data_IF_332881093112
#
_entry.id   IF_332881093112
#
_cell.length_a   1.000
_cell.length_b   1.000
_cell.length_c   1.000
_cell.angle_alpha   90.00
_cell.angle_beta   90.00
_cell.angle_gamma   90.00
#
_symmetry.space_group_name_H-M   'P 1'
#
loop_
_entity.id
_entity.type
_entity.pdbx_description
1 polymer ?
#
# COMPACT_ATOMS: atom_id res chain seq x y z
N UNK A 1 -18.33 -5.29 4.23
CA UNK A 1 -19.76 -5.98 3.72
C UNK A 1 -18.74 -6.83 2.84
N UNK A 2 -19.78 -7.99 3.00
CA UNK A 2 -19.52 -9.25 1.89
C UNK A 2 -19.57 -9.00 0.38
N UNK A 3 -18.70 -9.15 -0.62
CA UNK A 3 -19.11 -9.56 -1.97
C UNK A 3 -19.90 -10.57 -2.53
N UNK A 4 -19.44 -10.76 -3.88
CA UNK A 4 -20.56 -12.01 -4.60
C UNK A 4 -19.46 -13.30 -4.20
N UNK A 5 -18.23 -13.29 -4.10
CA UNK A 5 -17.22 -14.40 -3.31
C UNK A 5 -17.22 -14.55 -2.24
N UNK A 6 -18.51 -13.83 -1.30
CA UNK A 6 -18.17 -13.85 0.24
C UNK A 6 -17.05 -13.82 0.89
N UNK A 7 -16.38 -12.42 0.17
CA UNK A 7 -14.96 -11.87 0.85
C UNK A 7 -15.66 -10.69 2.26
N UNK A 8 -15.37 -11.02 3.03
CA UNK A 8 -15.44 -9.73 3.82
C UNK A 8 -14.79 -8.54 3.55
N UNK A 9 -15.09 -7.28 2.59
CA UNK A 9 -14.48 -6.21 2.33
C UNK A 9 -14.54 -5.17 3.62
N UNK A 10 -13.45 -5.07 4.48
CA UNK A 10 -13.36 -3.97 5.19
C UNK A 10 -12.20 -3.08 5.48
N UNK A 11 -11.62 -2.92 4.28
CA UNK A 11 -10.33 -2.33 4.36
C UNK A 11 -10.22 -1.55 3.02
N UNK A 12 -10.09 -0.35 2.84
CA UNK A 12 -10.42 0.75 1.89
C UNK A 12 -8.83 1.45 1.66
N UNK A 13 -8.30 1.42 0.87
CA UNK A 13 -7.32 2.28 -0.11
C UNK A 13 -6.91 3.49 -0.08
N UNK A 14 -6.69 4.40 -0.04
CA UNK A 14 -7.15 6.01 -0.38
C UNK A 14 -6.31 6.75 -0.76
N UNK A 15 -5.97 6.46 -2.24
CA UNK A 15 -4.86 7.43 -3.07
C UNK A 15 -5.62 8.99 -2.30
N UNK A 16 -4.71 9.80 -2.06
CA UNK A 16 -5.22 11.07 -1.47
C UNK A 16 -4.14 12.59 -2.53
N UNK A 17 -3.80 11.91 -3.34
CA UNK A 17 -2.94 12.54 -4.74
C UNK A 17 -1.83 12.15 -5.62
N UNK A 18 -1.90 12.26 -7.05
CA UNK A 18 -1.53 11.46 -7.92
C UNK A 18 0.34 12.13 -7.83
N UNK A 19 0.68 13.06 -6.98
CA UNK A 19 1.91 13.47 -6.94
C UNK A 19 2.76 12.50 -6.24
N UNK A 20 3.94 12.55 -6.77
CA UNK A 20 5.28 11.97 -5.94
C UNK A 20 6.07 12.85 -6.37
N UNK A 21 7.50 12.56 -4.67
CA UNK A 21 8.59 13.32 -5.40
C UNK A 21 9.86 12.62 -5.56
N UNK A 22 9.26 11.08 -5.75
CA UNK A 22 10.22 10.43 -6.54
C UNK A 22 9.57 9.95 -7.85
N UNK A 23 10.48 9.61 -8.25
CA UNK A 23 10.49 8.74 -10.13
C UNK A 23 10.90 7.21 -10.28
N UNK A 24 9.98 6.50 -9.41
CA UNK A 24 11.04 5.37 -9.39
C UNK A 24 10.43 4.25 -11.09
N UNK A 25 11.16 3.98 -11.28
CA UNK A 25 11.53 3.69 -12.69
C UNK A 25 10.48 2.21 -12.72
N UNK A 26 9.63 1.71 -11.89
CA UNK A 26 8.87 0.45 -12.07
C UNK A 26 7.60 1.13 -11.89
N UNK A 27 7.01 2.75 -11.61
CA UNK A 27 6.22 3.03 -10.88
C UNK A 27 5.62 4.51 -12.00
N UNK A 28 6.82 5.22 -11.85
CA UNK A 28 6.39 6.71 -12.62
C UNK A 28 7.65 7.56 -13.10
N UNK A 29 8.66 6.55 -13.71
CA UNK A 29 9.82 6.93 -14.27
C UNK A 29 9.77 8.53 -14.99
N UNK A 30 9.00 9.02 -15.68
CA UNK A 30 8.08 10.31 -16.58
C UNK A 30 7.66 11.38 -15.63
N UNK A 31 7.53 11.15 -14.43
CA UNK A 31 6.38 11.57 -13.19
C UNK A 31 4.90 12.08 -13.51
N UNK A 32 4.45 13.06 -13.14
CA UNK A 32 3.16 13.38 -13.38
C UNK A 32 2.70 14.46 -14.07
N UNK A 33 2.08 14.55 -14.96
CA UNK A 33 1.50 16.04 -15.05
C UNK A 33 0.67 16.63 -14.09
N UNK A 34 1.13 17.59 -13.27
CA UNK A 34 0.09 18.26 -12.45
C UNK A 34 -1.10 18.46 -12.71
N UNK A 35 -1.77 17.55 -12.28
CA UNK A 35 -3.68 17.66 -12.64
C UNK A 35 -4.07 18.90 -11.70
N UNK A 36 -5.25 19.66 -12.44
CA UNK A 36 -5.78 20.81 -12.20
C UNK A 36 -6.27 20.28 -10.53
N UNK A 37 -6.28 21.59 -9.76
CA UNK A 37 -6.65 20.89 -8.47
C UNK A 37 -8.10 20.37 -8.06
N UNK A 38 -8.51 20.82 -9.09
CA UNK A 38 -10.47 20.55 -9.08
C UNK A 38 -10.65 19.53 -9.86
N UNK A 39 -9.65 18.60 -10.07
CA UNK A 39 -9.65 17.04 -10.35
C UNK A 39 -9.65 16.15 -9.55
N UNK A 40 -9.26 16.67 -8.20
CA UNK A 40 -8.99 15.99 -6.97
C UNK A 40 -10.04 15.93 -5.84
N UNK A 41 -10.23 15.26 -5.44
CA UNK A 41 -11.13 15.11 -4.41
C UNK A 41 -10.63 16.31 -3.22
N UNK A 42 -11.94 16.83 -2.87
CA UNK A 42 -11.23 17.98 -1.81
C UNK A 42 -11.04 17.13 -0.19
N UNK A 43 -10.46 17.54 0.73
CA UNK A 43 -11.02 17.21 2.05
C UNK A 43 -11.91 16.67 2.57
N UNK A 44 -13.07 17.90 2.28
CA UNK A 44 -14.44 17.17 2.73
C UNK A 44 -14.95 16.12 1.87
N UNK A 45 -14.86 16.16 0.74
CA UNK A 45 -15.05 14.98 -0.19
C UNK A 45 -14.74 13.57 -0.12
N UNK A 46 -13.21 13.84 0.59
CA UNK A 46 -12.39 12.74 1.25
C UNK A 46 -13.68 11.77 2.66
N UNK A 47 -13.82 12.53 3.47
CA UNK A 47 -14.00 12.49 4.48
C UNK A 47 -15.59 12.19 4.49
N UNK A 48 -16.23 12.36 3.80
CA UNK A 48 -18.01 12.36 3.20
C UNK A 48 -17.61 10.52 2.52
N UNK A 49 -17.15 10.66 1.87
CA UNK A 49 -16.97 9.48 0.81
C UNK A 49 -16.66 7.99 2.19
N UNK A 50 -15.58 8.66 2.72
CA UNK A 50 -15.11 7.56 3.65
C UNK A 50 -16.29 7.11 4.73
N UNK A 51 -16.75 8.33 5.28
CA UNK A 51 -17.24 7.88 6.32
C UNK A 51 -19.06 7.00 5.60
N UNK A 52 -19.03 7.39 4.05
CA UNK A 52 -19.91 6.21 3.14
C UNK A 52 -19.72 4.87 3.06
N UNK A 53 -18.05 4.21 3.00
CA UNK A 53 -18.02 3.23 3.33
C UNK A 53 -17.58 2.58 4.55
N UNK A 54 -17.52 3.53 5.76
CA UNK A 54 -17.43 2.75 6.82
C UNK A 54 -19.14 2.15 7.23
N UNK A 55 -20.12 3.57 6.74
CA UNK A 55 -21.51 2.53 6.69
C UNK A 55 -21.70 1.39 5.72
N UNK A 56 -20.59 1.20 5.58
CA UNK A 56 -20.48 -0.49 4.00
C UNK A 56 -19.81 -1.50 5.05
N UNK A 57 -19.26 -1.46 6.21
CA UNK A 57 -18.16 -2.17 7.33
C UNK A 57 -17.06 -2.31 6.76
N UNK A 58 -16.75 -1.27 6.34
CA UNK A 58 -15.17 -0.14 6.25
C UNK A 58 -14.36 -0.17 7.78
N UNK A 59 -13.66 -0.68 8.03
CA UNK A 59 -12.90 0.01 9.22
C UNK A 59 -11.84 -0.15 9.25
N UNK A 60 -10.73 -0.07 8.21
CA UNK A 60 -9.76 0.47 8.49
C UNK A 60 -9.19 1.15 7.28
N UNK A 61 -8.69 2.41 7.21
CA UNK A 61 -7.70 3.21 5.82
C UNK A 61 -6.73 2.97 5.78
N UNK A 62 -6.04 2.43 4.90
CA UNK A 62 -5.16 3.08 4.34
C UNK A 62 -4.77 4.27 3.25
N UNK A 63 -3.97 5.72 4.01
CA UNK A 63 -3.77 6.56 2.94
C UNK A 63 -2.58 6.19 1.96
N UNK A 64 -2.63 6.22 1.09
CA UNK A 64 -1.05 6.43 -0.51
C UNK A 64 -1.16 7.10 -1.15
N UNK A 65 -0.70 7.32 -2.31
CA UNK A 65 -1.53 8.11 -3.29
C UNK A 65 -0.03 7.23 -4.40
N UNK A 66 0.46 9.11 -5.28
CA UNK A 66 1.75 8.92 -5.26
C UNK A 66 2.39 8.81 -3.87
N UNK A 67 2.39 9.64 -3.60
CA UNK A 67 3.39 9.67 -2.27
C UNK A 67 2.18 10.74 -1.22
N UNK A 68 1.45 10.48 -0.28
CA UNK A 68 0.80 10.93 0.69
C UNK A 68 1.31 12.54 1.58
N UNK A 69 2.39 12.04 1.78
CA UNK A 69 3.22 13.44 2.77
C UNK A 69 3.57 15.03 1.86
N UNK A 70 3.57 14.25 0.19
CA UNK A 70 3.90 15.33 -0.40
C UNK A 70 2.34 16.70 -0.27
N UNK A 71 1.21 15.50 -0.01
CA UNK A 71 -0.19 16.09 0.39
C UNK A 71 -0.14 17.07 1.53
N UNK A 72 -0.57 18.58 1.19
CA UNK A 72 -0.71 19.22 2.49
C UNK A 72 -1.97 18.73 3.44
N UNK A 73 -1.75 19.51 4.39
CA UNK A 73 -2.81 18.63 5.52
C UNK A 73 -2.85 17.77 5.86
N UNK A 74 -2.57 16.17 5.27
CA UNK A 74 -2.39 15.01 5.51
C UNK A 74 -2.64 14.80 6.66
N UNK A 75 -2.13 15.19 7.58
CA UNK A 75 -2.58 14.86 8.94
C UNK A 75 -3.79 15.35 9.34
N UNK A 76 -4.33 16.42 8.81
CA UNK A 76 -5.38 16.50 9.73
C UNK A 76 -6.61 15.73 8.72
N UNK A 77 -6.09 15.49 7.59
CA UNK A 77 -7.04 13.89 6.86
C UNK A 77 -7.14 13.01 7.53
N UNK A 78 -5.98 12.28 8.14
CA UNK A 78 -5.71 10.91 9.28
C UNK A 78 -6.82 11.37 10.61
N UNK A 79 -6.31 12.46 10.96
CA UNK A 79 -7.20 13.18 12.23
C UNK A 79 -8.89 13.17 12.25
N UNK A 80 -9.19 13.54 10.82
CA UNK A 80 -10.51 13.33 10.33
C UNK A 80 -11.26 12.39 9.91
N UNK A 81 -10.34 11.03 9.38
CA UNK A 81 -10.58 9.74 9.54
C UNK A 81 -10.80 9.05 10.73
N UNK A 82 -9.85 9.32 11.86
CA UNK A 82 -10.21 8.36 12.96
C UNK A 82 -11.38 9.39 13.22
N UNK A 83 -11.79 10.16 13.21
CA UNK A 83 -12.89 10.71 13.72
C UNK A 83 -14.66 10.46 13.50
N UNK A 84 -14.43 9.07 12.37
CA UNK A 84 -15.54 8.76 11.37
C UNK A 84 -15.86 7.25 12.64
N UNK A 85 -17.03 7.54 12.67
CA UNK A 85 -17.65 6.45 13.51
C UNK A 85 -17.79 5.27 12.89
N UNK A 86 -17.45 3.69 13.08
CA UNK A 86 -17.06 2.78 12.37
C UNK A 86 -15.34 2.64 11.66
N UNK A 87 -14.14 3.66 11.98
CA UNK A 87 -13.39 3.30 11.61
C UNK A 87 -12.01 3.38 12.46
N UNK A 88 -11.60 2.34 12.45
CA UNK A 88 -10.69 1.73 13.94
C UNK A 88 -9.40 2.31 13.53
N UNK A 89 -8.84 1.48 12.21
CA UNK A 89 -7.68 2.29 12.12
C UNK A 89 -7.35 2.60 10.51
N UNK A 90 -6.43 3.89 10.88
CA UNK A 90 -5.45 4.85 9.84
C UNK A 90 -4.08 4.39 10.02
N UNK A 91 -3.99 3.93 8.68
CA UNK A 91 -2.56 3.89 8.29
C UNK A 91 -1.65 4.25 7.15
N UNK A 92 -0.53 4.65 7.06
CA UNK A 92 -0.22 4.92 5.84
C UNK A 92 0.85 4.49 4.64
N UNK A 93 0.96 4.49 3.74
CA UNK A 93 2.29 3.89 2.87
C UNK A 93 2.82 5.42 2.32
N UNK A 94 4.32 5.31 2.81
CA UNK A 94 5.00 6.45 2.09
C UNK A 94 6.52 5.71 1.45
N UNK A 95 7.19 6.36 0.87
CA UNK A 95 8.66 6.63 0.74
C UNK A 95 9.60 6.98 2.14
N UNK A 96 8.79 7.43 2.79
CA UNK A 96 10.01 7.94 4.34
C UNK A 96 10.45 9.27 4.04
N UNK A 97 10.65 9.72 2.71
CA UNK A 97 11.57 11.09 2.83
C UNK A 97 10.58 12.15 3.93
N UNK A 98 9.76 12.45 3.85
CA UNK A 98 8.96 13.64 4.44
C UNK A 98 8.50 12.86 6.14
N UNK A 99 8.79 11.62 6.41
CA UNK A 99 8.34 11.11 7.65
C UNK A 99 8.70 11.90 8.81
N UNK A 100 9.76 11.72 8.85
CA UNK A 100 10.44 12.19 10.59
C UNK A 100 10.20 13.75 10.68
N UNK A 101 10.25 14.71 9.77
CA UNK A 101 9.25 16.06 9.91
C UNK A 101 7.70 16.04 10.28
N UNK A 102 6.95 14.74 9.44
CA UNK A 102 5.81 14.64 9.94
C UNK A 102 5.47 14.27 10.67
N UNK A 103 5.89 13.18 11.00
CA UNK A 103 5.84 12.29 11.90
C UNK A 103 4.90 12.30 13.18
N UNK A 104 5.14 13.42 13.92
CA UNK A 104 4.98 13.92 15.12
C UNK A 104 3.59 14.82 14.94
N UNK A 105 2.83 15.15 13.65
CA UNK A 105 1.88 15.52 13.79
C UNK A 105 0.62 14.54 13.23
N UNK A 106 1.13 13.38 12.51
CA UNK A 106 0.29 12.22 12.26
C UNK A 106 -0.12 11.28 13.17
N UNK A 107 1.17 11.47 14.09
CA UNK A 107 0.66 10.83 15.94
C UNK A 107 -0.48 11.30 16.62
N UNK A 108 -0.09 13.01 16.44
CA UNK A 108 -1.30 13.66 17.20
C UNK A 108 -2.72 13.22 16.66
N UNK A 109 -2.65 13.10 15.18
CA UNK A 109 -3.47 12.66 14.60
C UNK A 109 -4.42 11.50 14.09
N UNK A 110 -3.54 10.45 15.34
CA UNK A 110 -3.74 9.39 16.02
C UNK A 110 -3.92 8.18 14.45
N UNK A 111 -2.38 8.21 13.64
CA UNK A 111 -1.80 7.47 12.79
C UNK A 111 -1.65 6.20 13.63
N UNK A 112 -1.69 5.08 13.16
CA UNK A 112 -1.87 3.59 14.01
C UNK A 112 -0.71 2.84 13.36
N UNK A 113 -0.23 2.80 12.16
CA UNK A 113 0.87 2.39 11.82
C UNK A 113 1.33 2.81 10.44
N UNK A 114 2.74 2.68 10.08
CA UNK A 114 2.73 3.36 8.51
C UNK A 114 3.71 1.45 7.76
N UNK A 115 3.79 1.82 6.61
CA UNK A 115 4.34 0.71 5.80
C UNK A 115 5.05 1.81 4.96
N UNK A 116 7.08 1.63 4.97
CA UNK A 116 7.98 2.51 4.23
C UNK A 116 8.24 1.80 3.14
N UNK A 117 8.11 2.27 1.87
CA UNK A 117 8.73 1.65 0.74
C UNK A 117 10.29 1.65 0.68
N UNK A 118 11.11 0.51 0.55
CA UNK A 118 12.49 0.72 1.08
C UNK A 118 12.89 -0.66 0.12
N UNK A 119 13.64 0.09 -1.04
CA UNK A 119 13.95 -1.38 -2.24
C UNK A 119 15.71 -2.02 -2.36
N UNK A 120 16.19 -1.45 -1.81
CA UNK A 120 18.00 -1.55 -1.36
C UNK A 120 18.20 -0.84 0.17
N UNK A 121 19.47 -0.94 0.50
CA UNK A 121 20.10 -0.56 1.59
C UNK A 121 21.45 0.26 0.99
N UNK A 122 21.61 0.29 -0.12
CA UNK A 122 22.50 1.01 -0.99
C UNK A 122 22.69 2.40 -1.57
N UNK A 123 22.73 3.79 -1.17
CA UNK A 123 22.36 5.04 -1.48
C UNK A 123 22.25 5.18 -3.36
N UNK A 124 23.60 4.41 -3.92
CA UNK A 124 23.43 4.33 -5.06
C UNK A 124 22.52 4.02 -6.15
N UNK A 125 22.29 2.33 -5.95
CA UNK A 125 21.11 1.53 -5.98
C UNK A 125 19.92 2.38 -5.84
N UNK A 126 19.39 3.18 -4.57
CA UNK A 126 18.37 3.57 -4.40
C UNK A 126 17.96 4.83 -5.74
N UNK A 127 19.21 5.60 -5.87
CA UNK A 127 19.02 7.00 -6.70
C UNK A 127 18.84 6.32 -8.31
N UNK A 128 19.08 4.90 -8.53
CA UNK A 128 18.97 3.94 -10.17
C UNK A 128 17.88 4.19 -9.98
N UNK A 129 17.09 3.69 -8.75
CA UNK A 129 15.62 2.59 -8.89
C UNK A 129 14.49 3.90 -8.79
N UNK A 130 14.83 5.29 -7.64
CA UNK A 130 13.80 6.73 -8.03
C UNK A 130 14.40 8.40 -8.68
N UNK A 131 15.47 8.13 -9.13
CA UNK A 131 15.92 9.00 -9.87
C UNK A 131 15.76 10.24 -8.79
N UNK A 132 16.25 10.22 -7.55
CA UNK A 132 16.25 11.04 -6.52
C UNK A 132 17.52 10.55 -5.45
N UNK A 133 18.23 11.50 -5.23
CA UNK A 133 19.29 11.17 -4.34
C UNK A 133 18.64 11.84 -2.62
N UNK A 134 17.83 10.71 -2.39
CA UNK A 134 16.90 11.22 -1.01
C UNK A 134 17.06 9.83 -0.24
N UNK A 135 18.18 8.74 -0.27
CA UNK A 135 18.16 7.64 0.92
C UNK A 135 18.54 8.04 2.18
N UNK A 136 19.32 9.06 2.45
CA UNK A 136 19.61 9.54 3.93
C UNK A 136 18.11 10.23 4.55
N UNK A 137 17.15 10.44 4.10
CA UNK A 137 16.27 11.02 4.62
C UNK A 137 15.01 10.43 4.67
N UNK A 138 14.97 8.79 3.92
CA UNK A 138 14.24 7.52 4.17
C UNK A 138 14.80 6.84 5.40
N UNK A 139 16.43 6.70 5.69
CA UNK A 139 16.48 6.27 6.73
C UNK A 139 16.39 7.07 8.11
N UNK A 140 16.49 8.20 7.74
CA UNK A 140 16.01 9.02 8.61
C UNK A 140 14.42 9.37 9.16
N UNK A 141 13.54 9.09 8.41
CA UNK A 141 12.02 8.82 8.44
C UNK A 141 11.77 6.84 8.50
N UNK A 142 12.58 6.14 8.23
CA UNK A 142 12.79 5.04 9.17
C UNK A 142 12.85 4.66 10.43
N UNK A 143 13.94 5.55 11.40
CA UNK A 143 14.36 5.84 12.65
C UNK A 143 13.30 5.94 13.09
N UNK A 144 12.97 7.81 12.74
CA UNK A 144 11.82 8.28 13.48
C UNK A 144 10.96 7.52 13.58
N UNK A 145 10.38 6.80 12.63
CA UNK A 145 8.97 5.67 12.81
C UNK A 145 9.05 4.76 14.12
N UNK A 146 10.56 4.35 13.93
CA UNK A 146 10.76 2.84 15.04
C UNK A 146 11.08 3.31 16.46
N UNK A 147 11.71 5.19 16.59
CA UNK A 147 11.57 5.18 17.87
C UNK A 147 10.68 5.87 18.39
N UNK A 148 9.38 6.08 17.57
CA UNK A 148 7.99 6.46 17.86
C UNK A 148 7.08 5.27 18.48
N UNK A 149 7.56 3.75 18.35
CA UNK A 149 6.93 2.91 18.38
C UNK A 149 5.86 2.21 17.99
N UNK A 150 5.12 3.12 17.04
CA UNK A 150 3.82 2.61 16.23
C UNK A 150 4.39 1.25 15.25
N UNK A 151 4.25 0.40 14.89
CA UNK A 151 4.41 -0.79 13.95
C UNK A 151 4.50 0.19 12.90
N UNK A 152 5.81 -0.54 12.30
CA UNK A 152 7.04 -0.28 11.32
C UNK A 152 6.55 -1.32 10.47
N UNK A 153 6.34 -1.25 9.05
CA UNK A 153 6.42 -2.25 7.62
C UNK A 153 7.26 -1.71 6.66
N UNK A 154 8.39 -2.62 6.78
CA UNK A 154 9.23 -2.11 5.23
C UNK A 154 8.46 -3.00 3.94
N UNK A 155 8.83 -2.55 2.70
CA UNK A 155 8.40 -3.16 1.65
C UNK A 155 9.00 -2.75 0.55
N UNK A 156 9.63 -3.71 0.31
CA UNK A 156 10.61 -4.19 -0.92
C UNK A 156 10.32 -4.75 -2.08
N UNK A 157 10.38 -4.47 -2.90
CA UNK A 157 9.99 -4.78 -4.55
C UNK A 157 11.35 -5.07 -5.39
N UNK A 158 11.76 -6.90 -5.01
CA UNK A 158 12.78 -7.14 -5.94
C UNK A 158 13.07 -7.50 -7.12
N UNK A 159 13.54 -6.95 -7.62
CA UNK A 159 13.89 -6.63 -9.40
C UNK A 159 15.64 -7.06 -9.75
N UNK A 160 15.06 -8.23 -11.05
CA UNK A 160 16.46 -8.97 -11.27
C UNK A 160 17.51 -7.96 -11.83
N UNK A 161 18.80 -7.63 -11.82
CA UNK A 161 19.77 -7.04 -12.16
C UNK A 161 19.93 -5.49 -11.42
N UNK A 162 19.45 -5.54 -10.38
CA UNK A 162 19.15 -4.35 -9.63
C UNK A 162 19.28 -4.11 -8.23
N UNK A 163 18.84 -5.08 -7.10
CA UNK A 163 18.47 -4.98 -5.59
C UNK A 163 18.61 -6.82 -5.28
N UNK A 164 18.87 -7.26 -6.81
CA UNK A 164 18.66 -8.34 -6.15
C UNK A 164 19.36 -9.49 -5.42
N UNK A 165 20.65 -8.56 -5.22
CA UNK A 165 21.87 -9.16 -4.61
C UNK A 165 21.95 -8.64 -3.03
N UNK A 166 21.16 -7.91 -2.44
CA UNK A 166 20.98 -7.70 -1.08
C UNK A 166 19.85 -7.58 -0.68
N UNK A 167 19.20 -8.35 -1.10
CA UNK A 167 17.33 -9.05 -0.46
C UNK A 167 17.61 -9.33 1.11
N UNK A 168 19.21 -10.36 0.84
CA UNK A 168 19.13 -10.70 2.46
C UNK A 168 19.58 -9.72 3.63
N UNK A 169 20.07 -8.97 3.09
CA UNK A 169 20.64 -7.95 3.82
C UNK A 169 19.43 -6.46 4.57
N UNK A 170 18.62 -6.62 3.39
CA UNK A 170 17.32 -5.97 3.78
C UNK A 170 16.36 -6.73 4.60
N UNK A 171 16.49 -8.06 4.64
CA UNK A 171 15.57 -9.31 5.67
C UNK A 171 16.15 -8.90 6.88
N UNK A 172 17.64 -9.06 6.93
CA UNK A 172 18.22 -9.45 8.27
C UNK A 172 17.94 -7.30 9.05
N UNK A 173 17.36 -6.97 8.04
CA UNK A 173 17.22 -5.36 9.22
C UNK A 173 15.95 -6.03 10.39
N UNK A 174 15.02 -6.68 10.00
CA UNK A 174 14.42 -7.47 11.25
C UNK A 174 15.10 -8.26 12.11
N UNK A 175 16.32 -8.71 12.02
CA UNK A 175 16.88 -9.23 13.36
C UNK A 175 17.28 -8.49 14.39
N UNK A 176 17.39 -7.52 14.36
CA UNK A 176 17.69 -6.44 15.31
C UNK A 176 16.68 -5.24 15.80
N UNK A 177 15.82 -5.20 14.77
CA UNK A 177 14.58 -3.89 15.18
C UNK A 177 12.95 -4.65 14.59
N UNK A 178 12.01 -4.04 15.79
CA UNK A 178 10.79 -4.40 15.79
C UNK A 178 10.02 -3.91 14.53
N UNK A 179 10.49 -4.55 13.10
CA UNK A 179 9.65 -4.02 12.14
C UNK A 179 9.80 -5.60 11.39
N UNK A 180 8.32 -5.49 10.24
CA UNK A 180 8.42 -6.67 9.17
C UNK A 180 8.74 -6.03 7.57
N UNK A 181 9.79 -6.86 7.50
CA UNK A 181 10.49 -6.71 5.88
C UNK A 181 9.85 -7.54 4.78
N UNK A 182 9.14 -7.01 4.27
CA UNK A 182 8.30 -7.58 3.31
C UNK A 182 8.61 -7.63 1.57
N UNK A 183 8.58 -8.59 1.28
CA UNK A 183 9.03 -8.76 -0.17
C UNK A 183 7.78 -9.08 -1.05
N UNK A 184 7.05 -7.56 -1.81
CA UNK A 184 6.28 -8.26 -3.04
C UNK A 184 7.08 -8.10 -4.42
N UNK A 185 6.30 -9.21 -4.63
CA UNK A 185 6.47 -9.59 -6.50
C UNK A 185 5.98 -8.44 -6.83
N UNK A 186 6.65 -8.70 -7.97
CA UNK A 186 6.68 -7.37 -9.63
C UNK A 186 5.74 -7.83 -9.82
N UNK A 187 4.68 -7.07 -9.68
CA UNK A 187 3.23 -7.13 -10.57
C UNK A 187 3.48 -6.72 -12.00
N UNK A 188 2.85 -7.00 -12.87
CA UNK A 188 2.87 -6.68 -14.35
C UNK A 188 1.70 -5.82 -15.06
N UNK A 189 1.71 -4.26 -13.94
CA UNK A 189 0.96 -3.46 -13.75
C UNK A 189 1.83 -2.05 -14.42
N UNK A 190 0.95 -1.71 -15.53
CA UNK A 190 2.07 -0.47 -15.85
C UNK A 190 3.48 -0.44 -16.23
N UNK A 191 4.72 0.14 -16.34
CA UNK A 191 5.85 -0.24 -15.82
C UNK A 191 6.26 -1.16 -15.43
N UNK A 192 5.73 -2.21 -14.41
CA UNK A 192 6.45 -3.37 -13.95
C UNK A 192 5.78 -4.57 -14.97
N UNK A 193 4.97 -4.37 -16.01
CA UNK A 193 4.51 -5.47 -17.10
C UNK A 193 5.81 -5.70 -18.11
N UNK A 194 7.10 -4.88 -17.99
CA UNK A 194 8.39 -5.08 -18.47
C UNK A 194 9.11 -5.46 -18.05
N UNK A 195 9.29 -5.53 -16.23
CA UNK A 195 9.82 -6.19 -15.37
C UNK A 195 9.79 -7.57 -14.93
N UNK A 196 10.68 -8.33 -15.02
CA UNK A 196 11.29 -9.40 -14.46
C UNK A 196 10.57 -9.69 -12.65
N UNK A 197 9.54 -11.21 -12.52
CA UNK A 197 9.08 -10.72 -11.60
C UNK A 197 10.25 -12.18 -10.76
N UNK A 198 10.89 -11.44 -9.57
CA UNK A 198 11.67 -13.03 -8.42
C UNK A 198 10.63 -13.61 -7.91
N UNK A 199 10.35 -14.43 -7.86
CA UNK A 199 9.31 -15.50 -7.21
C UNK A 199 9.44 -15.18 -5.63
N UNK A 200 7.94 -14.97 -5.25
CA UNK A 200 8.15 -15.58 -3.45
C UNK A 200 9.20 -16.79 -2.79
N UNK A 201 8.16 -17.91 -3.36
CA UNK A 201 8.94 -19.27 -3.16
C UNK A 201 10.81 -19.31 -3.59
N UNK A 202 11.23 -18.82 -4.60
CA UNK A 202 12.61 -18.50 -4.85
C UNK A 202 13.21 -17.69 -3.79
N UNK A 203 12.87 -16.51 -3.15
CA UNK A 203 13.32 -15.36 -2.48
C UNK A 203 13.15 -16.54 -0.58
N UNK A 204 12.32 -17.18 -0.35
CA UNK A 204 12.02 -17.98 0.79
C UNK A 204 13.06 -19.11 0.52
N UNK A 205 13.38 -19.92 -0.21
CA UNK A 205 14.58 -20.71 -0.19
C UNK A 205 16.08 -20.42 -0.45
N UNK A 206 16.07 -19.05 -0.84
CA UNK A 206 17.34 -17.83 -0.40
C UNK A 206 17.57 -17.81 0.76
N UNK A 207 16.38 -17.14 1.68
CA UNK A 207 16.29 -16.98 2.88
C UNK A 207 16.75 -17.92 4.08
N UNK A 208 16.11 -19.50 3.56
CA UNK A 208 16.43 -20.18 4.14
C UNK A 208 17.75 -21.24 4.22
N UNK A 209 18.59 -21.28 3.02
CA UNK A 209 19.98 -21.54 2.84
C UNK A 209 20.59 -20.10 3.57
N UNK A 210 20.50 -18.69 3.54
CA UNK A 210 21.33 -17.69 4.68
C UNK A 210 21.05 -18.33 6.25
N UNK A 211 19.74 -18.85 6.33
CA UNK A 211 19.33 -18.84 7.59
C UNK A 211 18.62 -20.20 7.79
N UNK A 212 19.47 -21.49 8.29
CA UNK A 212 18.69 -22.31 8.68
C UNK A 212 17.48 -22.96 9.68
N UNK A 213 17.56 -21.91 10.44
CA UNK A 213 16.02 -21.62 11.28
C UNK A 213 14.87 -20.95 10.76
N UNK A 214 15.27 -20.07 9.80
CA UNK A 214 13.75 -19.57 8.94
C UNK A 214 12.77 -20.13 8.71
N UNK A 215 11.46 -20.03 9.38
CA UNK A 215 10.66 -21.07 9.07
C UNK A 215 9.22 -20.10 9.24
N UNK A 216 7.79 -20.63 8.90
CA UNK A 216 6.86 -20.04 9.19
C UNK A 216 6.19 -19.12 10.61
N UNK A 217 5.97 -18.37 10.52
CA UNK A 217 5.71 -17.32 11.86
C UNK A 217 4.13 -18.45 11.87
N UNK A 218 3.81 -18.49 13.58
CA UNK A 218 2.29 -18.84 13.80
C UNK A 218 1.51 -17.92 13.64
N UNK A 219 0.42 -18.46 13.05
CA UNK A 219 -1.11 -17.29 12.54
C UNK A 219 -1.22 -16.82 13.72
N UNK A 220 -1.18 -16.84 15.18
CA UNK A 220 -1.63 -16.43 16.16
C UNK A 220 -0.78 -15.39 16.88
N UNK A 221 0.70 -15.43 16.24
CA UNK A 221 1.46 -14.46 16.15
C UNK A 221 1.42 -13.30 15.02
N UNK A 222 1.21 -13.82 13.49
CA UNK A 222 1.52 -12.73 12.72
C UNK A 222 -0.20 -12.33 12.82
N UNK A 223 -0.95 -12.41 13.55
CA UNK A 223 -2.73 -11.81 13.20
C UNK A 223 -2.79 -10.30 13.69
N UNK A 224 -1.69 -10.11 14.69
CA UNK A 224 -1.60 -8.77 15.36
C UNK A 224 -0.56 -7.62 14.18
N UNK A 225 -0.60 -7.92 12.74
CA UNK A 225 0.31 -7.43 11.56
C UNK A 225 -1.07 -6.48 10.91
N UNK A 226 -2.28 -7.06 11.34
CA UNK A 226 -3.13 -6.46 10.23
C UNK A 226 -3.26 -7.85 8.89
N UNK A 227 -4.61 -7.31 8.15
CA UNK A 227 -5.37 -8.19 7.51
C UNK A 227 -4.94 -7.91 6.23
N UNK A 228 -3.42 -7.76 5.75
CA UNK A 228 -2.82 -7.59 4.81
C UNK A 228 -2.59 -9.01 4.31
N UNK A 229 -1.74 -9.34 2.94
CA UNK A 229 -1.49 -10.82 2.07
C UNK A 229 -0.40 -11.22 2.68
N UNK A 230 0.37 -10.87 3.55
CA UNK A 230 1.89 -11.37 3.85
C UNK A 230 1.60 -12.76 4.20
N UNK A 231 2.30 -13.38 3.88
CA UNK A 231 2.69 -14.92 4.85
C UNK A 231 4.09 -14.36 5.63
N UNK A 232 4.31 -14.39 6.57
CA UNK A 232 5.34 -13.63 7.57
C UNK A 232 6.04 -15.42 8.10
N UNK A 233 7.59 -15.34 7.79
CA UNK A 233 8.51 -16.25 8.44
C UNK A 233 9.68 -15.35 9.62
N UNK A 234 10.08 -16.34 10.54
CA UNK A 234 11.06 -15.47 11.81
C UNK A 234 11.87 -16.80 11.74
N UNK A 235 13.31 -16.35 12.34
CA UNK A 235 14.59 -16.56 13.02
C UNK A 235 14.42 -17.16 14.63
N UNK A 236 14.64 -17.95 15.20
CA UNK A 236 14.22 -17.47 16.69
C UNK A 236 15.39 -16.54 17.39
N UNK A 237 14.77 -15.70 17.99
CA UNK A 237 15.62 -14.65 18.56
C UNK A 237 15.64 -13.20 17.82
N UNK A 238 15.22 -13.44 16.68
CA UNK A 238 14.87 -11.53 15.66
C UNK A 238 13.47 -10.72 16.44
N UNK A 239 14.27 -9.60 16.63
CA UNK A 239 13.01 -8.97 17.10
C UNK A 239 11.71 -8.73 16.27
N UNK A 240 11.53 -8.60 15.03
CA UNK A 240 11.14 -8.58 13.83
C UNK A 240 10.75 -9.67 12.96
N UNK A 241 10.51 -9.55 11.62
CA UNK A 241 9.61 -10.98 10.88
C UNK A 241 10.00 -10.39 9.07
N UNK A 242 10.13 -11.78 8.54
CA UNK A 242 10.42 -11.00 6.91
C UNK A 242 8.95 -11.70 6.99
N UNK A 243 8.31 -10.58 6.04
CA UNK A 243 7.07 -11.08 4.93
C UNK A 243 6.88 -11.29 3.59
N UNK A 244 6.53 -12.15 2.90
CA UNK A 244 6.10 -12.31 1.54
C UNK A 244 4.72 -12.04 0.86
N UNK A 245 4.40 -10.98 -0.01
CA UNK A 245 3.36 -10.77 -0.60
C UNK A 245 3.32 -11.66 -2.33
N UNK A 246 2.85 -12.97 -2.23
CA UNK A 246 3.21 -13.37 -3.78
C UNK A 246 1.79 -12.66 -4.37
N UNK A 247 2.15 -11.68 -5.04
CA UNK A 247 0.72 -11.18 -6.07
C UNK A 247 0.95 -11.80 -7.10
N UNK A 248 1.78 -12.53 -7.82
CA UNK A 248 1.54 -13.24 -8.98
C UNK A 248 1.55 -14.76 -9.15
N UNK A 249 2.45 -15.03 -8.19
CA UNK A 249 2.55 -16.54 -7.72
C UNK A 249 1.43 -17.49 -7.05
N UNK A 250 1.00 -16.74 -6.06
CA UNK A 250 0.72 -16.91 -4.48
C UNK A 250 -1.11 -16.62 -5.16
N UNK A 251 -1.34 -15.62 -5.56
CA UNK A 251 -3.08 -15.20 -5.55
C UNK A 251 -4.03 -15.25 -4.31
N UNK A 252 -3.33 -14.35 -3.45
CA UNK A 252 -4.40 -14.20 -2.23
C UNK A 252 -5.61 -13.70 -2.77
N UNK A 253 -6.11 -13.61 -3.80
CA UNK A 253 -7.88 -13.22 -4.20
C UNK A 253 -8.98 -13.68 -3.19
N UNK A 254 -8.65 -14.92 -2.50
CA UNK A 254 -9.54 -15.49 -1.56
C UNK A 254 -9.37 -14.89 -0.62
N UNK A 255 -9.04 -14.28 0.06
CA UNK A 255 -8.96 -13.27 1.07
C UNK A 255 -9.38 -11.90 0.80
N UNK A 256 -8.85 -11.75 -0.18
CA UNK A 256 -8.77 -10.21 -0.68
C UNK A 256 -10.13 -9.53 -0.18
N UNK A 257 -9.56 -8.46 0.94
CA UNK A 257 -10.68 -7.56 1.93
C UNK A 257 -11.07 -5.91 1.36
N UNK A 258 -10.01 -5.80 -0.09
CA UNK A 258 -9.51 -4.49 -0.19
C UNK A 258 -10.38 -3.60 -1.32
N UNK A 259 -10.85 -2.85 -1.35
CA UNK A 259 -11.19 -1.73 -2.63
C UNK A 259 -10.23 -0.59 -2.18
N UNK A 260 -10.60 0.51 -3.32
CA UNK A 260 -9.08 1.50 -3.73
C UNK A 260 -9.95 2.83 -4.47
N UNK A 261 -10.01 3.84 -3.69
CA UNK A 261 -10.70 5.32 -4.23
C UNK A 261 -8.99 6.13 -4.78
N UNK A 262 -9.39 6.62 -6.20
CA UNK A 262 -8.34 7.21 -6.20
C UNK A 262 -8.31 8.22 -5.86
N UNK A 263 -7.61 9.59 -6.11
CA UNK A 263 -7.53 11.07 -5.69
C UNK A 263 -8.28 11.52 -6.19
N UNK A 264 -8.82 11.17 -7.75
CA UNK A 264 -9.62 11.56 -8.68
C UNK A 264 -11.12 10.77 -8.12
N UNK A 265 -11.42 10.11 -7.29
CA UNK A 265 -12.67 9.94 -6.35
C UNK A 265 -13.70 8.65 -7.59
N UNK A 266 -12.20 7.29 -8.32
CA UNK A 266 -12.70 6.90 -9.36
C UNK A 266 -12.68 5.15 -8.24
N UNK A 267 -13.94 4.85 -7.42
CA UNK A 267 -13.64 3.23 -6.46
C UNK A 267 -13.44 2.41 -7.94
N UNK A 268 -12.50 1.69 -7.63
CA UNK A 268 -11.84 0.48 -7.93
C UNK A 268 -12.18 -0.86 -7.21
N UNK A 269 -12.59 -2.18 -7.50
CA UNK A 269 -12.41 -3.23 -6.45
C UNK A 269 -11.78 -4.15 -6.73
N UNK A 270 -10.77 -3.93 -7.49
CA UNK A 270 -9.59 -4.36 -7.50
C UNK A 270 -8.83 -3.78 -8.21
N UNK A 271 -7.31 -4.07 -7.55
CA UNK A 271 -6.13 -3.16 -8.19
C UNK A 271 -5.79 -3.71 -9.95
N UNK A 272 -6.27 -4.73 -10.04
CA UNK A 272 -6.29 -5.49 -11.60
C UNK A 272 -7.57 -5.40 -12.67
N UNK A 273 -8.75 -3.98 -12.03
CA UNK A 273 -9.58 -3.61 -12.90
C UNK A 273 -9.62 -2.57 -12.88
N UNK A 274 -9.72 -2.43 -14.68
CA UNK A 274 -10.33 -1.07 -15.10
C UNK A 274 -11.18 -0.23 -15.07
N UNK A 275 -12.52 -1.47 -14.17
CA UNK A 275 -13.91 -1.76 -14.41
C UNK A 275 -13.92 -0.71 -12.54
N UNK A 276 -15.23 0.47 -12.84
CA UNK A 276 -15.31 0.57 -11.31
C UNK A 276 -16.42 1.94 -11.62
N UNK A 277 -16.23 2.94 -10.16
CA UNK A 277 -17.56 3.35 -10.39
C UNK A 277 -16.65 5.06 -10.19
N UNK A 278 -17.52 5.95 -10.88
CA UNK A 278 -16.92 7.64 -10.12
C UNK A 278 -17.77 8.05 -9.40
N UNK A 279 -17.10 8.07 -8.16
CA UNK A 279 -17.84 8.62 -7.26
C UNK A 279 -17.78 9.98 -7.27
N UNK A 280 -16.85 10.42 -7.86
CA UNK A 280 -16.83 12.14 -7.44
C UNK A 280 -17.62 12.80 -8.80
N UNK A 281 -18.11 12.65 -9.86
CA UNK A 281 -19.04 12.65 -10.81
C UNK A 281 -20.57 12.75 -10.17
N UNK A 282 -20.92 11.54 -9.50
CA UNK A 282 -21.80 11.22 -8.45
C UNK A 282 -22.14 12.44 -7.26
N UNK A 283 -21.06 12.08 -6.81
CA UNK A 283 -20.91 13.58 -5.35
C UNK A 283 -21.09 15.00 -5.64
N UNK A 284 -20.37 15.45 -6.85
CA UNK A 284 -20.47 16.79 -7.15
C UNK A 284 -21.87 16.86 -8.16
N UNK A 285 -22.25 15.85 -8.46
CA UNK A 285 -23.64 15.79 -9.35
C UNK A 285 -24.48 16.34 -8.37
N UNK A 286 -24.94 16.22 -6.71
CA UNK A 286 -25.68 16.47 -6.27
C UNK A 286 -26.12 14.95 -5.43
N UNK A 287 -25.66 13.91 -5.58
CA UNK A 287 -25.84 12.88 -5.35
C UNK A 287 -26.50 13.16 -4.12
N UNK A 288 -27.70 12.49 -3.55
CA UNK A 288 -27.39 11.94 -1.93
C UNK A 288 -26.67 11.14 -1.69
N UNK A 289 -26.64 10.73 0.45
CA UNK A 289 -25.90 9.72 1.02
C UNK A 289 -26.34 8.16 0.19
N UNK A 290 -27.72 8.10 -0.08
CA UNK A 290 -27.92 6.95 -0.32
C UNK A 290 -27.78 6.24 -1.49
N UNK A 291 -27.74 6.96 -2.50
CA UNK A 291 -27.46 6.77 -3.53
C UNK A 291 -25.98 7.02 -4.13
N UNK A 292 -25.05 7.51 -3.39
CA UNK A 292 -23.81 7.01 -3.26
C UNK A 292 -23.30 5.49 -2.63
N UNK A 293 -23.96 5.48 -1.53
CA UNK A 293 -24.22 3.76 -0.86
C UNK A 293 -24.35 3.06 -2.08
N UNK A 294 -25.67 3.17 -2.59
CA UNK A 294 -26.04 1.87 -3.63
C UNK A 294 -24.71 1.51 -4.56
N UNK A 295 -24.21 2.93 -4.91
CA UNK A 295 -22.67 3.16 -5.82
C UNK A 295 -21.41 2.25 -5.00
N UNK A 296 -21.52 2.52 -3.68
CA UNK A 296 -20.42 2.05 -3.42
C UNK A 296 -20.83 0.08 -3.56
N UNK A 297 -22.13 -0.19 -2.58
CA UNK A 297 -21.99 -1.48 -2.12
C UNK A 297 -21.90 -2.48 -3.82
N UNK A 298 -22.87 -1.95 -4.95
CA UNK A 298 -22.83 -2.04 -6.70
C UNK A 298 -21.49 -2.44 -6.64
N UNK A 299 -20.16 -1.59 -6.52
CA UNK A 299 -18.87 -1.68 -6.98
C UNK A 299 -18.51 -2.54 -6.17
N UNK A 300 -18.32 -2.72 -4.63
CA UNK A 300 -17.85 -4.11 -3.62
C UNK A 300 -18.56 -5.33 -4.55
N UNK A 301 -19.74 -5.42 -4.71
CA UNK A 301 -20.45 -6.68 -5.31
C UNK A 301 -19.19 -6.94 -6.39
N UNK A 302 -19.60 -6.47 -6.93
CA UNK A 302 -18.50 -5.89 -8.76
C UNK A 302 -17.48 -6.99 -8.66
N UNK A 303 -16.80 -6.76 -7.64
CA UNK A 303 -15.24 -7.23 -7.42
C UNK A 303 -14.83 -8.48 -8.00
N UNK A 304 -14.41 -8.83 -8.54
CA UNK A 304 -13.67 -9.89 -9.60
C UNK A 304 -13.05 -11.43 -8.61
N UNK A 305 -13.67 -12.28 -8.98
CA UNK A 305 -12.94 -13.49 -7.86
C UNK A 305 -11.98 -13.05 -7.66
N UNK A 306 -11.22 -13.15 -8.83
CA UNK A 306 -9.18 -13.31 -9.07
C UNK A 306 -8.83 -11.88 -9.95
N UNK A 307 -7.31 -11.85 -9.96
CA UNK A 307 -6.92 -11.27 -10.77
C UNK A 307 -5.99 -12.30 -12.05
N UNK A 308 -6.26 -11.77 -13.54
CA UNK A 308 -5.84 -12.55 -14.17
C UNK A 308 -4.39 -12.08 -14.91
N UNK A 309 -3.24 -11.82 -14.35
CA UNK A 309 -2.13 -11.21 -14.46
C UNK A 309 -1.41 -11.79 -15.38
N UNK A 310 -1.23 -12.83 -15.11
CA UNK A 310 -0.87 -14.41 -16.70
C UNK A 310 -1.70 -14.40 -17.55
N UNK A 311 -3.07 -13.72 -17.85
CA UNK A 311 -3.49 -13.79 -19.05
C UNK A 311 -3.41 -12.22 -19.61
N UNK A 312 -3.72 -11.85 -20.74
CA UNK A 312 -3.41 -10.87 -21.09
C UNK A 312 -5.25 -10.26 -21.58
N UNK A 313 -5.95 -10.66 -20.62
CA UNK A 313 -7.22 -10.23 -20.84
C UNK A 313 -7.61 -9.36 -19.76
N UNK A 314 -7.07 -9.24 -19.06
CA UNK A 314 -7.19 -8.01 -17.81
C UNK A 314 -5.97 -7.31 -17.90
N UNK A 315 -5.43 -6.19 -19.22
CA UNK A 315 -4.77 -5.26 -18.84
C UNK A 315 -4.77 -4.54 -18.27
N UNK A 316 -3.89 -4.02 -16.90
CA UNK A 316 -4.03 -2.94 -16.09
C UNK A 316 -2.77 -1.66 -16.66
N UNK A 317 -4.09 -1.03 -17.00
CA UNK A 317 -3.13 -0.39 -17.77
C UNK A 317 -2.78 1.21 -17.24
N UNK A 318 -2.90 1.26 -15.81
CA UNK A 318 -2.58 2.51 -15.54
C UNK A 318 -1.64 2.23 -14.07
N UNK A 319 -0.95 3.11 -14.53
CA UNK A 319 0.82 3.08 -13.51
C UNK A 319 -0.12 3.36 -12.08
N UNK A 320 1.08 2.36 -11.32
CA UNK A 320 0.35 1.77 -9.78
C UNK A 320 0.30 2.91 -8.80
N UNK A 321 1.01 4.10 -9.35
CA UNK A 321 0.77 5.48 -8.50
C UNK A 321 -0.73 5.98 -8.38
N UNK A 322 -1.28 5.89 -9.58
CA UNK A 322 -2.58 6.64 -10.14
C UNK A 322 -3.79 5.80 -9.09
N UNK A 323 -3.55 4.67 -8.67
CA UNK A 323 -4.46 3.38 -8.26
C UNK A 323 -4.08 2.93 -6.51
N UNK A 324 -3.26 4.04 -6.08
CA UNK A 324 -3.07 3.79 -4.52
C UNK A 324 -2.18 2.63 -4.31
N UNK A 325 -1.19 2.32 -4.85
CA UNK A 325 -0.30 1.08 -5.02
C UNK A 325 0.21 1.09 -3.47
#
# INVERSE_FOLDING_TARGET
MFDFAQRNIHYLRLSVTDLCNLRCRYCMPDGVEKLEREAVLTYEEFLRLAALFARCGVDTVRVTGGEPLVRKGVDQLVAGLKAIPGIRKVTMTTNGILLAQQLPALLAAGLDSVNISLDTLRPEVFQSITARDEFGHVMEGIRAALDSGIPVKLNCVPQVGVNEGELEDLAALAESRPLQVRFIEMMPIGYGAAMPCISGPELRERFARRWPEFSPLPAAQSAGFGDGPAVYYTVPGWKGDVGFIAAVHGKFCASCNRVRLTSQGFLRPCLASETGCDLRTLLRGGAADEELLQAIRETIRSKPREHHFGDNSMPATRGMYRIGG
#
